data_IF_865435420826
#
_entry.id   IF_865435420826
#
_cell.length_a   1.000
_cell.length_b   1.000
_cell.length_c   1.000
_cell.angle_alpha   90.00
_cell.angle_beta   90.00
_cell.angle_gamma   90.00
#
_symmetry.space_group_name_H-M   'P 1'
#
loop_
_entity.id
_entity.type
_entity.pdbx_description
1 polymer ?
#
# COMPACT_ATOMS: atom_id res chain seq x y z
N UNK A 1 -4.78 -58.83 -1.96
CA UNK A 1 -4.54 -56.99 -1.44
C UNK A 1 -4.21 -56.58 -2.68
N UNK A 2 -3.11 -56.84 -4.01
CA UNK A 2 -2.68 -55.92 -4.88
C UNK A 2 -3.98 -55.92 -6.02
N UNK A 3 -4.67 -56.08 -5.97
CA UNK A 3 -6.17 -55.57 -7.19
C UNK A 3 -6.73 -54.68 -6.85
N UNK A 4 -6.94 -54.41 -4.87
CA UNK A 4 -7.51 -53.32 -4.58
C UNK A 4 -6.06 -52.14 -4.72
N UNK A 5 -5.32 -51.80 -4.64
CA UNK A 5 -4.37 -50.97 -4.68
C UNK A 5 -3.98 -50.54 -6.26
N UNK A 6 -4.08 -51.59 -6.94
CA UNK A 6 -4.41 -51.14 -8.62
C UNK A 6 -5.46 -50.79 -9.04
N UNK A 7 -6.55 -50.74 -8.63
CA UNK A 7 -7.94 -49.97 -8.77
C UNK A 7 -7.90 -48.87 -8.53
N UNK A 8 -7.32 -48.24 -7.09
CA UNK A 8 -7.43 -47.01 -6.48
C UNK A 8 -6.21 -46.18 -7.20
N UNK A 9 -5.23 -47.06 -7.27
CA UNK A 9 -3.91 -45.87 -7.83
C UNK A 9 -4.68 -45.46 -9.79
N UNK A 10 -5.41 -46.34 -10.12
CA UNK A 10 -6.22 -45.88 -11.58
C UNK A 10 -7.08 -45.08 -11.17
N UNK A 11 -8.35 -45.24 -10.23
CA UNK A 11 -9.02 -44.35 -10.05
C UNK A 11 -8.22 -43.00 -9.67
N UNK A 12 -7.18 -42.91 -9.11
CA UNK A 12 -6.51 -41.70 -8.75
C UNK A 12 -6.01 -40.76 -9.52
N UNK A 13 -5.67 -41.86 -10.47
CA UNK A 13 -4.54 -41.16 -11.92
C UNK A 13 -6.26 -40.44 -13.01
N UNK A 14 -7.02 -40.82 -12.66
CA UNK A 14 -8.66 -40.67 -13.58
C UNK A 14 -9.09 -39.22 -13.21
N UNK A 15 -8.94 -38.89 -11.93
CA UNK A 15 -9.37 -37.44 -11.32
C UNK A 15 -8.67 -36.65 -11.62
N UNK A 16 -6.84 -36.63 -11.72
CA UNK A 16 -6.39 -35.68 -11.54
C UNK A 16 -6.44 -35.06 -13.42
N UNK A 17 -6.87 -35.93 -14.68
CA UNK A 17 -6.91 -35.46 -15.97
C UNK A 17 -8.12 -34.59 -16.16
N UNK A 18 -9.04 -34.71 -15.02
CA UNK A 18 -10.31 -33.93 -15.15
C UNK A 18 -10.11 -32.61 -14.81
N UNK A 19 -9.51 -32.02 -14.26
CA UNK A 19 -8.79 -30.66 -13.98
C UNK A 19 -8.49 -29.29 -14.76
N UNK A 20 -8.23 -29.87 -15.97
CA UNK A 20 -7.26 -29.14 -16.76
C UNK A 20 -8.51 -28.19 -17.90
N UNK A 21 -9.61 -28.45 -17.72
CA UNK A 21 -10.68 -27.57 -18.47
C UNK A 21 -11.55 -26.35 -17.75
N UNK A 22 -10.71 -25.21 -16.94
CA UNK A 22 -11.30 -24.10 -16.02
C UNK A 22 -10.59 -22.97 -16.89
N UNK A 23 -11.02 -21.98 -17.87
CA UNK A 23 -9.71 -21.11 -18.36
C UNK A 23 -10.72 -20.47 -19.95
N UNK A 24 -12.06 -20.39 -19.70
CA UNK A 24 -12.61 -20.07 -20.87
C UNK A 24 -14.38 -19.73 -20.10
N UNK A 25 -14.63 -18.36 -19.96
CA UNK A 25 -16.11 -17.96 -20.25
C UNK A 25 -16.44 -16.53 -19.81
N UNK A 26 -16.14 -15.46 -19.86
CA UNK A 26 -17.24 -15.05 -20.91
C UNK A 26 -18.46 -14.38 -20.31
N UNK A 27 -18.67 -12.89 -20.63
CA UNK A 27 -20.09 -12.16 -20.40
C UNK A 27 -20.17 -11.00 -21.64
N UNK A 28 -20.77 -11.16 -22.43
CA UNK A 28 -22.08 -10.53 -22.75
C UNK A 28 -21.78 -9.12 -23.27
N UNK A 29 -21.81 -8.75 -24.71
CA UNK A 29 -23.61 -8.73 -25.65
C UNK A 29 -24.29 -8.15 -24.62
N UNK A 30 -24.82 -6.38 -25.23
CA UNK A 30 -25.53 -5.35 -24.69
C UNK A 30 -25.59 -4.01 -25.09
N UNK A 31 -25.25 -3.37 -26.15
CA UNK A 31 -27.03 -2.70 -26.56
C UNK A 31 -26.31 -1.12 -26.29
N UNK A 32 -26.60 -0.79 -27.62
CA UNK A 32 -26.41 0.73 -28.04
C UNK A 32 -27.77 1.38 -27.15
N UNK A 33 -27.44 2.36 -26.07
CA UNK A 33 -28.35 3.36 -25.68
C UNK A 33 -28.32 4.68 -26.10
N UNK A 34 -28.68 5.12 -27.23
CA UNK A 34 -28.96 6.62 -27.02
C UNK A 34 -29.59 7.52 -26.19
N UNK A 35 -29.44 7.68 -25.29
CA UNK A 35 -30.43 9.16 -24.33
C UNK A 35 -29.09 10.66 -23.72
N UNK A 36 -29.65 11.58 -24.47
CA UNK A 36 -28.76 12.94 -24.22
C UNK A 36 -29.56 13.47 -22.77
N UNK A 37 -29.34 14.16 -21.63
CA UNK A 37 -27.96 15.42 -21.77
C UNK A 37 -27.60 15.43 -19.72
N UNK A 38 -27.07 15.92 -19.34
CA UNK A 38 -27.23 16.74 -18.11
C UNK A 38 -25.71 17.10 -17.43
N UNK A 39 -25.05 18.44 -17.83
CA UNK A 39 -24.30 19.22 -17.54
C UNK A 39 -23.29 18.70 -16.01
N UNK A 40 -22.25 19.02 -15.71
CA UNK A 40 -21.40 19.98 -14.90
C UNK A 40 -19.76 20.10 -15.15
N UNK A 41 -19.55 21.08 -15.16
CA UNK A 41 -17.88 21.43 -15.32
C UNK A 41 -16.87 20.49 -14.61
N UNK A 42 -16.06 20.61 -15.12
CA UNK A 42 -15.13 20.64 -14.11
C UNK A 42 -13.40 20.64 -15.34
N UNK A 43 -12.96 21.76 -15.06
CA UNK A 43 -11.85 21.70 -16.28
C UNK A 43 -10.67 20.46 -16.84
N UNK A 44 -10.78 21.07 -17.99
CA UNK A 44 -9.84 20.09 -19.45
C UNK A 44 -8.25 21.70 -19.14
N UNK A 45 -7.36 21.15 -18.49
CA UNK A 45 -6.23 21.38 -18.90
C UNK A 45 -5.51 20.68 -19.24
N UNK A 46 -5.14 19.64 -20.95
CA UNK A 46 -3.63 19.39 -20.80
C UNK A 46 -4.23 19.60 -22.58
N UNK A 47 -3.25 20.82 -22.48
CA UNK A 47 -2.75 21.14 -24.22
C UNK A 47 -1.16 20.55 -24.13
N UNK A 48 -1.15 19.44 -24.84
CA UNK A 48 -0.05 19.69 -25.93
C UNK A 48 -0.05 18.57 -26.74
N UNK A 49 -0.40 18.69 -27.65
CA UNK A 49 -0.83 18.18 -29.10
C UNK A 49 0.38 16.63 -29.40
N UNK A 50 -0.71 15.77 -29.72
CA UNK A 50 -0.80 15.35 -30.81
C UNK A 50 0.44 13.93 -31.29
N UNK A 51 0.06 12.78 -31.08
CA UNK A 51 0.35 12.15 -32.45
C UNK A 51 -0.68 11.04 -32.06
N UNK A 52 -1.45 10.73 -33.14
CA UNK A 52 -2.69 9.32 -33.52
C UNK A 52 -1.22 8.06 -34.15
N UNK A 53 -1.11 7.08 -33.51
CA UNK A 53 -1.16 6.10 -34.48
C UNK A 53 -1.55 4.98 -34.34
N UNK A 54 -2.69 4.57 -34.68
CA UNK A 54 -3.74 2.90 -35.06
C UNK A 54 -2.03 1.97 -35.82
N UNK A 55 -1.67 0.98 -34.62
CA UNK A 55 -1.38 -0.06 -34.99
C UNK A 55 0.37 0.03 -35.33
N UNK A 56 1.20 -0.53 -34.19
CA UNK A 56 2.13 -0.99 -33.67
C UNK A 56 3.16 -1.05 -32.91
N UNK A 57 3.33 -1.91 -31.92
CA UNK A 57 4.31 -1.92 -30.91
C UNK A 57 5.85 -1.71 -31.53
N UNK A 58 6.03 -0.52 -31.46
CA UNK A 58 7.79 -0.46 -31.93
C UNK A 58 8.10 -0.68 -30.64
N UNK A 59 9.44 -0.87 -31.13
CA UNK A 59 10.73 -2.06 -30.17
C UNK A 59 11.25 -0.50 -29.40
N UNK A 60 11.28 0.40 -29.93
CA UNK A 60 11.19 1.44 -29.13
C UNK A 60 10.14 1.84 -27.88
N UNK A 61 9.65 1.10 -27.35
CA UNK A 61 8.53 1.38 -26.23
C UNK A 61 8.93 0.81 -25.14
N UNK A 62 10.09 -0.16 -25.42
CA UNK A 62 11.19 -1.23 -24.61
C UNK A 62 12.00 -0.18 -23.73
N UNK A 63 13.02 1.00 -24.81
CA UNK A 63 13.86 1.17 -24.47
C UNK A 63 13.40 2.90 -24.05
N UNK A 64 12.27 3.41 -23.93
CA UNK A 64 11.79 4.84 -23.19
C UNK A 64 11.95 4.21 -22.20
N UNK A 65 11.90 5.41 -21.31
CA UNK A 65 12.35 5.37 -19.95
C UNK A 65 10.38 4.60 -19.40
N UNK A 66 10.78 3.06 -19.31
CA UNK A 66 10.42 2.53 -18.50
C UNK A 66 10.62 3.20 -16.90
N UNK A 67 10.15 4.59 -16.61
CA UNK A 67 9.52 4.89 -15.34
C UNK A 67 9.51 3.32 -14.59
N UNK A 68 10.29 2.17 -13.64
CA UNK A 68 9.80 1.53 -12.92
C UNK A 68 9.84 2.22 -11.65
N UNK A 69 8.29 3.04 -11.68
CA UNK A 69 7.87 3.68 -10.34
C UNK A 69 7.25 2.66 -10.00
N UNK A 70 8.44 1.91 -9.01
CA UNK A 70 7.56 0.77 -7.97
C UNK A 70 6.93 1.96 -7.23
N UNK A 71 5.61 1.82 -7.25
CA UNK A 71 4.92 2.78 -6.59
C UNK A 71 5.14 2.09 -5.37
N UNK A 72 5.54 3.45 -4.51
CA UNK A 72 5.85 3.16 -2.81
C UNK A 72 4.45 2.93 -2.25
N UNK A 73 3.91 2.17 -1.76
CA UNK A 73 2.77 2.46 -1.81
C UNK A 73 2.38 3.06 0.07
N UNK A 74 3.30 3.61 0.40
CA UNK A 74 3.40 3.96 1.78
C UNK A 74 3.65 5.76 1.76
N UNK A 75 2.43 6.30 2.51
CA UNK A 75 2.10 7.71 2.48
C UNK A 75 3.41 8.50 2.72
N UNK A 76 3.88 8.96 2.20
CA UNK A 76 5.06 9.94 2.71
C UNK A 76 4.75 10.90 3.66
N UNK A 77 3.62 11.73 3.39
CA UNK A 77 3.56 12.56 4.78
C UNK A 77 3.18 11.56 6.01
N UNK A 78 2.85 11.01 6.46
CA UNK A 78 2.79 9.45 7.36
C UNK A 78 4.62 9.21 8.05
N UNK A 79 4.92 8.62 6.96
CA UNK A 79 6.74 8.44 6.88
C UNK A 79 7.46 9.47 7.40
N UNK A 80 7.39 10.91 6.68
CA UNK A 80 7.88 12.10 7.33
C UNK A 80 7.46 12.71 8.67
N UNK A 81 6.05 12.50 9.14
CA UNK A 81 5.74 12.76 10.46
C UNK A 81 6.22 11.80 11.71
N UNK A 82 6.16 10.31 11.27
CA UNK A 82 6.27 9.51 12.12
C UNK A 82 8.10 9.60 12.69
N UNK A 83 9.44 9.89 11.78
CA UNK A 83 10.40 10.24 11.59
C UNK A 83 10.52 11.64 12.55
N UNK A 84 9.69 12.46 12.58
CA UNK A 84 9.54 13.99 13.20
C UNK A 84 8.97 13.80 14.80
N UNK A 85 8.00 12.90 14.99
CA UNK A 85 7.04 12.87 16.10
C UNK A 85 7.97 12.03 17.13
N UNK A 86 8.56 10.98 16.53
CA UNK A 86 9.71 9.99 17.38
C UNK A 86 11.25 9.83 16.97
N UNK A 87 11.48 11.43 16.49
CA UNK A 87 12.77 11.82 16.68
C UNK A 87 13.78 11.56 17.87
N UNK A 88 13.35 11.95 19.13
CA UNK A 88 13.83 11.47 20.27
C UNK A 88 14.23 10.38 20.51
N UNK A 89 13.63 9.07 19.21
CA UNK A 89 14.23 7.27 19.54
C UNK A 89 14.85 7.28 18.81
N UNK A 90 16.18 6.56 18.57
CA UNK A 90 17.13 5.99 18.08
C UNK A 90 16.57 4.99 17.28
N UNK A 91 16.39 5.24 15.83
CA UNK A 91 16.23 4.54 14.66
C UNK A 91 16.60 3.51 14.16
N UNK A 92 16.53 2.28 14.12
CA UNK A 92 17.57 1.31 13.93
C UNK A 92 17.43 0.17 12.60
N UNK A 93 16.28 0.46 12.09
CA UNK A 93 15.52 -0.34 10.99
C UNK A 93 14.53 0.86 10.03
N UNK A 94 14.72 0.87 8.83
CA UNK A 94 13.71 1.66 8.33
C UNK A 94 14.11 0.89 7.03
N UNK A 95 12.39 0.58 6.55
CA UNK A 95 12.21 0.23 4.98
C UNK A 95 11.09 1.05 4.40
N UNK A 96 11.46 1.88 3.22
CA UNK A 96 10.26 2.72 2.55
C UNK A 96 9.68 1.66 1.64
N UNK A 97 9.82 0.78 1.27
CA UNK A 97 8.66 0.25 0.42
C UNK A 97 7.94 -0.96 1.17
N UNK A 98 8.09 -0.96 2.52
CA UNK A 98 7.24 -2.08 3.05
C UNK A 98 6.52 -0.51 4.18
N UNK A 99 7.38 0.37 4.34
CA UNK A 99 6.21 1.07 5.24
C UNK A 99 7.11 1.01 6.74
N UNK A 100 7.71 0.21 6.78
CA UNK A 100 8.21 -0.18 8.43
C UNK A 100 9.04 0.73 8.94
N UNK A 101 9.01 0.94 9.84
CA UNK A 101 10.13 1.42 10.84
C UNK A 101 10.35 1.66 12.40
N UNK A 102 11.61 0.67 12.21
CA UNK A 102 11.69 -0.19 14.20
C UNK A 102 13.32 1.08 14.82
N UNK A 103 12.35 1.22 15.93
CA UNK A 103 13.63 2.66 16.71
C UNK A 103 14.08 1.10 17.91
N UNK A 104 14.92 2.02 18.22
CA UNK A 104 15.48 1.30 19.78
C UNK A 104 14.87 2.08 21.10
N UNK A 105 15.62 1.43 22.21
CA UNK A 105 14.65 2.74 23.63
C UNK A 105 15.06 4.21 23.42
N UNK A 106 14.24 4.97 23.81
CA UNK A 106 14.69 5.79 23.89
C UNK A 106 14.03 6.71 24.75
N UNK A 107 14.14 7.37 25.33
CA UNK A 107 13.37 8.94 26.44
C UNK A 107 12.63 9.65 25.67
N UNK A 108 11.73 10.41 25.74
CA UNK A 108 11.03 11.35 25.14
C UNK A 108 11.21 12.34 26.60
N UNK A 109 11.35 13.87 25.93
CA UNK A 109 11.81 15.14 26.75
C UNK A 109 10.84 14.84 27.52
N UNK A 110 11.81 15.49 28.74
CA UNK A 110 10.21 15.55 29.90
C UNK A 110 9.65 14.62 30.06
N UNK A 111 10.08 13.37 29.74
CA UNK A 111 9.70 11.80 30.26
C UNK A 111 10.60 11.22 31.12
N UNK A 112 10.68 10.47 32.31
CA UNK A 112 11.42 9.09 32.53
C UNK A 112 11.74 7.82 32.60
N UNK A 113 10.44 7.83 31.19
CA UNK A 113 10.69 6.01 30.84
C UNK A 113 10.92 6.15 29.32
N UNK A 114 11.80 4.75 29.30
CA UNK A 114 12.42 4.77 27.85
C UNK A 114 11.41 3.84 27.09
N UNK A 115 11.39 3.96 25.75
CA UNK A 115 9.94 3.73 24.86
C UNK A 115 10.90 3.56 23.46
N UNK A 116 10.31 1.87 23.26
CA UNK A 116 10.40 1.55 21.71
C UNK A 116 9.25 1.39 20.95
N UNK A 117 9.64 1.94 19.84
CA UNK A 117 8.41 2.22 18.81
C UNK A 117 8.41 1.07 17.34
N UNK A 118 7.53 0.86 16.88
CA UNK A 118 7.58 0.18 15.45
C UNK A 118 6.45 0.84 15.17
N UNK A 119 7.02 1.26 13.95
CA UNK A 119 5.63 1.86 12.92
C UNK A 119 5.37 0.79 11.97
N UNK A 120 4.47 0.94 11.31
CA UNK A 120 4.13 -0.22 10.03
C UNK A 120 2.81 1.00 9.43
N UNK A 121 3.12 2.03 8.16
CA UNK A 121 2.54 2.07 7.37
C UNK A 121 2.12 1.03 5.74
N UNK A 122 0.98 1.28 6.09
CA UNK A 122 0.32 -0.30 4.97
C UNK A 122 -0.48 0.19 3.75
N UNK A 123 -0.59 1.54 3.94
CA UNK A 123 -1.73 2.01 2.89
C UNK A 123 -1.36 4.09 2.19
N UNK A 124 -1.20 4.13 1.20
CA UNK A 124 -0.80 5.32 1.09
C UNK A 124 -1.72 6.46 1.10
N UNK A 125 -3.11 5.91 1.76
CA UNK A 125 -4.24 7.08 1.97
C UNK A 125 -3.81 7.49 3.82
N UNK A 126 -3.85 8.99 3.45
CA UNK A 126 -3.71 9.76 4.64
C UNK A 126 -5.05 9.79 5.82
N UNK A 127 -5.09 8.26 6.41
CA UNK A 127 -5.90 8.32 7.45
C UNK A 127 -5.68 7.37 8.56
N UNK A 128 -6.33 7.04 9.61
CA UNK A 128 -5.56 6.58 11.25
C UNK A 128 -5.96 4.71 10.35
N UNK A 129 -6.50 4.08 9.58
CA UNK A 129 -6.44 2.79 9.18
C UNK A 129 -5.00 2.65 8.57
N UNK A 130 -4.18 3.56 8.18
CA UNK A 130 -2.82 3.41 7.55
C UNK A 130 -1.67 3.40 7.79
N UNK A 131 -2.05 3.52 9.25
CA UNK A 131 -0.65 3.64 10.31
C UNK A 131 -1.18 2.71 11.45
N UNK A 132 0.12 1.73 11.93
CA UNK A 132 -0.18 1.18 13.13
C UNK A 132 0.94 1.40 14.05
N UNK A 133 1.31 1.50 15.33
CA UNK A 133 1.93 1.64 15.70
C UNK A 133 2.21 0.90 17.27
N UNK A 134 3.04 0.36 17.24
CA UNK A 134 3.32 -0.38 18.81
C UNK A 134 4.24 -0.16 19.30
N UNK A 135 4.15 0.30 20.64
CA UNK A 135 5.08 1.09 21.73
C UNK A 135 5.15 -0.29 22.87
N UNK A 136 6.50 -0.30 23.32
CA UNK A 136 6.45 -0.56 24.34
C UNK A 136 7.84 0.04 25.05
N UNK A 137 7.50 -0.76 26.74
CA UNK A 137 8.86 -0.26 27.54
C UNK A 137 9.55 -1.48 28.23
N UNK A 138 10.76 -0.86 28.77
CA UNK A 138 11.36 -1.87 29.24
C UNK A 138 10.86 -2.68 30.00
N UNK A 139 9.66 -2.25 30.80
CA UNK A 139 8.84 -2.82 31.65
C UNK A 139 7.67 -3.62 31.33
N UNK A 140 7.80 -3.70 30.08
CA UNK A 140 6.08 -4.26 29.31
C UNK A 140 5.51 -3.09 27.94
N UNK A 141 4.64 -3.45 27.76
CA UNK A 141 3.17 -3.03 26.70
C UNK A 141 3.46 -1.68 27.50
N UNK A 142 3.04 -0.23 26.35
CA UNK A 142 2.31 0.58 27.08
C UNK A 142 0.74 0.22 26.85
N UNK A 143 0.10 1.51 27.21
CA UNK A 143 -1.36 1.56 27.38
C UNK A 143 -1.40 1.76 25.84
N UNK A 144 -2.70 1.19 25.73
CA UNK A 144 -3.45 1.51 24.73
C UNK A 144 -3.78 2.65 24.39
N UNK A 145 -4.17 3.32 25.45
CA UNK A 145 -4.61 5.30 24.96
C UNK A 145 -3.32 5.93 25.15
N UNK A 146 -1.61 5.64 26.15
CA UNK A 146 -0.58 5.78 25.11
C UNK A 146 -0.84 5.87 23.69
N UNK A 147 -0.50 4.85 23.05
CA UNK A 147 -0.27 4.37 21.99
C UNK A 147 -1.14 5.52 21.20
N UNK A 148 -2.53 5.19 20.90
CA UNK A 148 -3.65 5.51 20.44
C UNK A 148 -3.37 7.78 20.07
N UNK A 149 -2.97 8.46 21.14
CA UNK A 149 -1.98 9.63 21.59
C UNK A 149 -0.76 9.74 20.64
N UNK A 150 -0.30 8.75 20.96
CA UNK A 150 1.16 9.59 19.65
C UNK A 150 0.93 8.91 18.44
N UNK A 151 -0.13 8.27 18.05
CA UNK A 151 -0.86 8.10 16.69
C UNK A 151 -1.44 8.96 16.00
N UNK A 152 -2.18 9.40 17.28
CA UNK A 152 -3.01 10.70 16.81
C UNK A 152 -2.24 12.10 16.67
N UNK A 153 -0.94 11.81 17.22
CA UNK A 153 0.63 13.03 16.97
C UNK A 153 1.08 12.57 15.95
N UNK A 154 1.11 11.57 15.23
CA UNK A 154 1.87 11.24 14.05
C UNK A 154 0.76 11.51 13.17
N UNK A 155 -0.57 11.51 13.18
CA UNK A 155 -1.42 11.62 12.14
C UNK A 155 -1.80 13.62 11.85
N UNK A 156 -1.60 13.66 13.48
CA UNK A 156 -2.32 15.73 13.03
C UNK A 156 -0.92 15.97 12.55
N UNK A 157 0.28 15.72 12.68
CA UNK A 157 1.35 16.25 12.15
C UNK A 157 1.31 15.70 10.78
N UNK A 158 1.02 14.89 10.11
CA UNK A 158 1.21 14.55 8.66
C UNK A 158 0.05 15.51 8.13
N UNK A 159 -0.93 15.49 8.58
CA UNK A 159 -2.00 16.37 7.96
C UNK A 159 -1.39 17.67 7.81
N UNK A 160 -0.70 18.10 9.01
CA UNK A 160 0.77 19.83 8.73
C UNK A 160 1.01 20.02 7.72
N UNK A 161 2.10 18.56 7.38
CA UNK A 161 2.96 18.62 6.56
C UNK A 161 2.68 18.57 5.04
N UNK A 162 1.17 18.05 4.93
CA UNK A 162 0.85 18.28 3.60
C UNK A 162 0.05 19.48 3.52
N UNK A 163 -0.74 20.46 4.11
CA UNK A 163 -0.78 21.47 4.33
C UNK A 163 0.15 22.48 3.57
N UNK A 164 1.21 22.42 4.42
CA UNK A 164 2.60 23.12 3.85
C UNK A 164 3.18 22.89 2.45
N UNK A 165 3.11 21.41 2.32
CA UNK A 165 3.37 21.42 0.92
C UNK A 165 2.43 21.80 -0.27
N UNK A 166 0.90 21.91 0.28
CA UNK A 166 0.34 22.32 -0.52
C UNK A 166 -0.33 24.03 -0.76
N UNK A 167 1.16 24.72 -0.01
CA UNK A 167 1.22 26.31 -0.31
C UNK A 167 2.34 26.64 -1.29
N UNK A 168 3.05 25.49 -1.16
CA UNK A 168 4.37 26.02 -2.48
C UNK A 168 3.83 25.70 -4.15
#
# INVERSE_FOLDING_TARGET
MTLHMALRVTLAAATCLALTACGSGRSTTGAGVDSPPASSFESQNRDTAGFTSAGGSTIWDIFGPSTIDQTVNVNRYLWAASLEVLSFLPVTTVDPFTGVIITDYGTPPGGGRSYRATVHIKDPALDARSLKLALQTRGGPVSAATTRAVEDAILSRARQLRVQDSRI
#
